data_IF_438853298269
#
_entry.id   IF_438853298269
#
_cell.length_a   1.000
_cell.length_b   1.000
_cell.length_c   1.000
_cell.angle_alpha   90.00
_cell.angle_beta   90.00
_cell.angle_gamma   90.00
#
_symmetry.space_group_name_H-M   'P 1'
#
loop_
_entity.id
_entity.type
_entity.pdbx_description
1 polymer ?
#
# COMPACT_ATOMS: atom_id res chain seq x y z
N UNK A 1 11.80 13.88 -7.30
CA UNK A 1 10.50 14.56 -6.42
C UNK A 1 11.53 14.53 -5.35
N UNK A 2 11.62 16.06 -4.82
CA UNK A 2 12.03 16.30 -3.45
C UNK A 2 11.32 16.93 -2.34
N UNK A 3 10.25 16.95 -2.71
CA UNK A 3 8.93 17.60 -1.60
C UNK A 3 7.52 16.64 -2.13
N UNK A 4 7.08 16.99 -1.01
CA UNK A 4 5.33 16.45 -1.90
C UNK A 4 4.66 17.50 -1.87
N UNK A 5 4.64 18.83 -1.60
CA UNK A 5 3.94 20.46 -1.70
C UNK A 5 4.06 20.17 -3.34
N UNK A 6 2.30 20.67 -3.39
CA UNK A 6 1.95 20.90 -4.72
C UNK A 6 1.78 19.62 -5.24
N UNK A 7 2.35 18.48 -5.01
CA UNK A 7 1.90 17.29 -5.73
C UNK A 7 0.87 16.75 -5.51
N UNK A 8 0.13 15.69 -6.98
CA UNK A 8 -1.05 15.05 -6.67
C UNK A 8 -0.20 13.55 -6.19
N UNK A 9 -1.25 13.18 -5.07
CA UNK A 9 -0.64 11.75 -4.60
C UNK A 9 -1.87 10.73 -4.51
N UNK A 10 -2.35 9.33 -5.35
CA UNK A 10 -3.04 8.58 -5.33
C UNK A 10 -2.72 7.61 -3.99
N UNK A 11 -3.36 7.36 -3.20
CA UNK A 11 -3.63 6.28 -2.40
C UNK A 11 -4.54 5.64 -2.08
N UNK A 12 -4.05 4.19 -2.62
CA UNK A 12 -4.75 2.97 -2.77
C UNK A 12 -4.77 2.54 -1.25
N UNK A 13 -6.18 1.88 -0.78
CA UNK A 13 -6.42 1.32 0.72
C UNK A 13 -6.89 2.83 1.19
N UNK A 14 -7.03 3.94 1.19
CA UNK A 14 -6.74 4.98 2.27
C UNK A 14 -7.68 5.05 3.22
N UNK A 15 -8.69 4.12 3.46
CA UNK A 15 -9.92 4.10 4.28
C UNK A 15 -9.33 4.13 5.77
N UNK A 16 -8.08 3.25 5.85
CA UNK A 16 -7.61 2.61 7.45
C UNK A 16 -6.02 2.44 7.23
N UNK A 17 -5.62 2.11 8.18
CA UNK A 17 -4.40 2.12 8.54
C UNK A 17 -3.16 2.76 8.12
N UNK A 18 -2.53 1.58 7.52
CA UNK A 18 -0.98 2.54 6.70
C UNK A 18 -1.62 3.62 5.95
N UNK A 19 -2.31 3.13 4.87
CA UNK A 19 -2.86 4.28 3.86
C UNK A 19 -3.76 5.32 4.26
N UNK A 20 -4.24 5.29 5.56
CA UNK A 20 -4.77 6.45 5.92
C UNK A 20 -4.17 7.39 6.34
N UNK A 21 -2.72 6.26 7.13
CA UNK A 21 -1.97 7.21 7.89
C UNK A 21 -0.89 8.02 7.02
N UNK A 22 -0.48 7.73 5.65
CA UNK A 22 0.58 8.13 5.02
C UNK A 22 -0.93 9.38 3.83
N UNK A 23 -2.41 9.07 4.13
CA UNK A 23 -3.13 10.62 3.50
C UNK A 23 -3.03 11.62 4.38
N UNK A 24 -2.61 11.45 5.40
CA UNK A 24 -3.06 12.63 6.39
C UNK A 24 -1.71 13.25 6.67
N UNK A 25 -0.45 12.21 6.29
CA UNK A 25 0.81 13.24 6.62
C UNK A 25 1.64 13.56 5.06
N UNK A 26 1.11 12.93 3.81
CA UNK A 26 0.93 13.81 2.88
C UNK A 26 0.53 14.86 2.58
N UNK A 27 -1.21 15.12 3.20
CA UNK A 27 -1.69 16.35 3.12
C UNK A 27 -0.91 17.40 4.25
N UNK A 28 -0.69 16.72 5.33
CA UNK A 28 0.11 17.78 6.35
C UNK A 28 0.84 18.13 5.80
N UNK A 29 2.27 17.57 4.71
CA UNK A 29 3.32 17.90 3.83
C UNK A 29 2.93 19.03 2.58
N UNK A 30 1.64 19.11 2.71
CA UNK A 30 1.00 20.20 0.96
C UNK A 30 0.72 19.18 0.06
N UNK A 31 0.42 18.22 -0.18
CA UNK A 31 0.10 17.17 -0.78
C UNK A 31 -1.88 17.80 -1.36
N UNK A 32 -1.98 17.16 -2.70
CA UNK A 32 -3.01 17.32 -2.72
C UNK A 32 -3.38 15.94 -2.92
N UNK A 33 -4.43 14.91 -2.44
CA UNK A 33 -5.03 13.47 -1.76
C UNK A 33 -5.73 12.97 -3.21
N UNK A 34 -5.57 12.02 -4.06
CA UNK A 34 -6.38 11.10 -4.47
C UNK A 34 -6.59 9.77 -3.73
N UNK A 35 -7.89 9.86 -3.05
CA UNK A 35 -8.45 8.70 -1.90
C UNK A 35 -9.06 7.73 -2.36
N UNK A 36 -8.54 6.33 -2.46
CA UNK A 36 -9.76 5.51 -3.52
C UNK A 36 -9.79 3.92 -2.16
N UNK A 37 -10.58 3.72 -2.03
CA UNK A 37 -11.03 2.34 -0.95
C UNK A 37 -12.47 1.52 -1.34
N UNK A 38 -13.13 0.73 -0.76
CA UNK A 38 -14.05 0.36 -0.76
C UNK A 38 -15.33 1.00 -0.41
N UNK A 39 -15.14 1.75 0.99
CA UNK A 39 -15.34 2.13 1.98
C UNK A 39 -15.88 3.51 1.50
N UNK A 40 -16.96 4.11 1.00
CA UNK A 40 -17.34 5.93 0.88
C UNK A 40 -17.36 6.51 2.08
N UNK A 41 -18.35 5.61 2.89
CA UNK A 41 -18.31 6.92 4.44
C UNK A 41 -16.98 7.48 5.13
N UNK A 42 -15.74 5.97 4.95
CA UNK A 42 -14.79 6.09 5.52
C UNK A 42 -13.48 6.95 4.79
N UNK A 43 -13.79 6.45 3.46
CA UNK A 43 -13.17 7.70 2.47
C UNK A 43 -13.68 9.25 2.59
N UNK A 44 -14.89 9.29 2.95
CA UNK A 44 -15.35 11.21 3.41
C UNK A 44 -15.25 11.48 3.89
N UNK A 45 -15.04 10.85 5.41
CA UNK A 45 -14.68 10.95 6.82
C UNK A 45 -13.19 11.54 6.98
N UNK A 46 -11.94 10.76 6.58
CA UNK A 46 -10.80 11.00 6.00
C UNK A 46 -10.66 12.33 5.23
N UNK A 47 -11.51 12.12 3.95
CA UNK A 47 -11.38 13.73 2.75
C UNK A 47 -11.79 14.99 3.95
N UNK A 48 -12.76 14.62 4.76
CA UNK A 48 -13.27 15.64 5.76
C UNK A 48 -12.59 16.32 6.64
N UNK A 49 -11.76 15.63 7.22
CA UNK A 49 -10.34 15.36 8.35
C UNK A 49 -9.58 16.64 7.48
N UNK A 50 -8.98 16.19 6.03
CA UNK A 50 -7.93 16.83 5.51
C UNK A 50 -8.49 18.06 5.12
N UNK A 51 -9.35 18.38 4.56
CA UNK A 51 -10.05 19.51 4.29
C UNK A 51 -10.25 20.72 5.64
N UNK A 52 -10.64 19.87 6.67
CA UNK A 52 -10.28 20.85 7.80
C UNK A 52 -9.70 21.04 8.35
N UNK A 53 -7.97 20.54 7.88
CA UNK A 53 -6.89 20.94 7.92
C UNK A 53 -6.26 21.94 6.55
N UNK A 54 -7.01 22.72 6.00
CA UNK A 54 -6.68 23.43 4.83
C UNK A 54 -6.24 22.48 4.07
N UNK A 55 -6.02 20.75 3.65
CA UNK A 55 -5.43 19.99 3.08
C UNK A 55 -6.73 20.13 1.54
N UNK A 56 -6.50 19.19 0.62
CA UNK A 56 -7.41 18.72 -0.36
C UNK A 56 -7.49 17.29 -0.61
N UNK A 57 -8.80 16.98 -1.06
CA UNK A 57 -8.43 15.48 -0.98
C UNK A 57 -9.83 15.57 -1.86
N UNK A 58 -9.53 14.42 -3.17
CA UNK A 58 -10.73 13.80 -3.76
C UNK A 58 -11.25 12.60 -3.40
N UNK A 59 -12.28 11.73 -3.51
CA UNK A 59 -12.93 10.37 -3.18
C UNK A 59 -13.21 9.95 -4.40
N UNK A 60 -12.76 8.58 -5.00
CA UNK A 60 -12.87 7.88 -5.57
C UNK A 60 -12.95 6.41 -5.17
N UNK A 61 -14.27 5.83 -5.01
CA UNK A 61 -14.92 4.76 -4.31
C UNK A 61 -14.52 3.51 -5.31
N UNK A 62 -13.80 2.55 -5.32
CA UNK A 62 -13.29 1.05 -6.02
C UNK A 62 -12.51 -0.39 -5.36
N UNK A 63 -13.30 -0.79 -6.23
CA UNK A 63 -13.25 -2.56 -5.22
C UNK A 63 -11.93 -2.36 -6.10
N UNK A 64 -10.79 -2.70 -5.31
CA UNK A 64 -8.95 -3.19 -6.58
C UNK A 64 -9.86 -4.55 -6.65
N UNK A 65 -9.86 -5.51 -5.70
CA UNK A 65 -10.02 -6.60 -6.02
C UNK A 65 -11.02 -7.47 -7.05
N UNK A 66 -11.78 -6.01 -7.62
CA UNK A 66 -12.68 -6.62 -9.01
C UNK A 66 -11.24 -6.29 -10.36
N UNK A 67 -11.49 -7.88 -11.40
CA UNK A 67 -11.08 -7.33 -12.68
C UNK A 67 -11.64 -5.57 -13.61
N UNK A 68 -10.59 -5.52 -14.09
CA UNK A 68 -10.77 -3.64 -14.73
C UNK A 68 -10.49 -2.59 -13.77
N UNK A 69 -10.74 -2.82 -12.37
CA UNK A 69 -10.68 -1.95 -11.66
C UNK A 69 -9.62 -0.90 -11.61
N UNK A 70 -8.25 -1.24 -11.72
CA UNK A 70 -6.83 -0.03 -11.95
C UNK A 70 -7.74 0.60 -13.65
N UNK A 71 -8.37 0.28 -14.42
CA UNK A 71 -8.33 0.76 -15.60
C UNK A 71 -9.72 1.73 -15.52
N UNK A 72 -10.86 1.47 -14.65
CA UNK A 72 -11.89 2.41 -14.37
C UNK A 72 -11.48 3.30 -13.37
N UNK A 73 -10.22 3.07 -12.24
CA UNK A 73 -10.30 4.22 -11.35
C UNK A 73 -9.08 5.25 -12.37
N UNK A 74 -8.08 4.58 -12.98
CA UNK A 74 -7.81 5.99 -13.84
C UNK A 74 -8.75 6.24 -14.76
N UNK A 75 -9.05 6.04 -15.65
CA UNK A 75 -10.61 6.36 -16.29
C UNK A 75 -11.28 7.90 -15.53
N UNK A 76 -12.00 7.77 -14.53
CA UNK A 76 -12.14 8.18 -13.46
C UNK A 76 -11.29 9.52 -13.20
N UNK A 77 -10.09 9.15 -12.77
CA UNK A 77 -9.25 10.22 -12.39
C UNK A 77 -8.46 10.85 -13.28
N UNK A 78 -8.31 10.61 -14.63
CA UNK A 78 -8.40 11.63 -16.02
C UNK A 78 -9.60 12.16 -16.41
N UNK A 79 -10.57 11.92 -16.21
CA UNK A 79 -12.23 12.83 -16.33
C UNK A 79 -11.97 13.48 -15.40
N UNK A 80 -11.36 13.29 -14.31
CA UNK A 80 -11.64 14.39 -13.75
C UNK A 80 -10.48 15.78 -13.26
N UNK A 81 -9.49 15.47 -14.82
CA UNK A 81 -8.81 16.56 -14.56
C UNK A 81 -7.63 16.09 -14.09
N UNK A 82 -7.47 15.37 -12.90
CA UNK A 82 -6.18 14.99 -12.07
C UNK A 82 -5.10 14.03 -12.74
N UNK A 83 -4.08 14.65 -12.20
CA UNK A 83 -2.60 14.28 -13.12
C UNK A 83 -1.72 13.45 -12.03
N UNK A 84 -1.42 12.69 -12.08
CA UNK A 84 -0.89 11.90 -10.84
C UNK A 84 0.71 11.66 -10.69
N UNK A 85 0.98 12.54 -9.70
CA UNK A 85 2.54 12.36 -9.56
C UNK A 85 3.27 11.53 -8.56
N UNK A 86 2.18 11.27 -7.61
CA UNK A 86 2.81 9.87 -6.96
C UNK A 86 1.68 9.09 -6.64
N UNK A 87 2.12 7.82 -6.94
CA UNK A 87 0.92 6.85 -6.39
C UNK A 87 1.72 5.69 -5.71
N UNK A 88 0.50 5.70 -4.52
CA UNK A 88 1.06 4.47 -3.77
C UNK A 88 -0.07 3.31 -3.54
N UNK A 89 0.50 2.62 -3.74
CA UNK A 89 0.09 1.19 -3.92
C UNK A 89 -0.16 0.70 -2.33
N UNK A 90 -1.09 0.96 -1.53
CA UNK A 90 -0.98 0.26 0.01
C UNK A 90 -2.43 -0.51 -0.01
N UNK A 91 -3.42 -0.41 -1.19
CA UNK A 91 -4.52 -1.67 -1.05
C UNK A 91 -3.75 -3.21 -0.62
N UNK A 92 -4.27 -3.91 -0.18
CA UNK A 92 -4.36 -5.30 0.14
C UNK A 92 -4.00 -5.93 1.25
N UNK A 93 -4.17 -7.12 1.21
CA UNK A 93 -4.92 -8.22 2.30
C UNK A 93 -3.98 -9.49 2.15
N UNK A 94 -4.38 -9.87 3.48
CA UNK A 94 -3.84 -11.56 3.39
C UNK A 94 -4.87 -12.56 3.77
N UNK A 95 -4.33 -13.91 3.88
CA UNK A 95 -5.35 -14.95 4.27
C UNK A 95 -4.24 -15.82 5.26
N UNK A 96 -4.52 -16.32 6.46
CA UNK A 96 -3.45 -16.95 7.91
C UNK A 96 -4.09 -18.02 7.45
N UNK A 97 -3.91 -19.47 7.25
CA UNK A 97 -4.11 -20.58 7.46
C UNK A 97 -3.30 -22.00 6.81
N UNK A 98 -4.06 -22.83 7.04
CA UNK A 98 -3.05 -23.46 6.15
C UNK A 98 -3.64 -23.93 4.75
N UNK A 99 -2.48 -24.50 3.88
CA UNK A 99 -2.84 -24.02 2.54
C UNK A 99 -4.16 -24.51 1.46
N UNK A 100 -5.06 -25.44 1.86
CA UNK A 100 -5.85 -26.53 1.75
C UNK A 100 -7.10 -25.43 2.82
N UNK A 101 -7.22 -24.94 3.32
CA UNK A 101 -8.59 -24.70 4.61
C UNK A 101 -9.02 -23.35 3.67
N UNK A 102 -7.93 -22.57 2.86
CA UNK A 102 -8.91 -21.35 2.15
C UNK A 102 -9.35 -21.98 0.41
N UNK A 103 -11.10 -21.64 -0.07
CA UNK A 103 -10.92 -22.02 -1.43
C UNK A 103 -10.46 -20.97 -2.25
N UNK A 104 -10.43 -21.46 -3.44
CA UNK A 104 -9.77 -21.10 -4.34
C UNK A 104 -9.96 -19.32 -5.11
N UNK A 105 -11.00 -18.91 -4.56
CA UNK A 105 -11.30 -18.22 -4.82
C UNK A 105 -10.96 -16.43 -4.20
N UNK A 106 -10.97 -17.63 -2.89
CA UNK A 106 -10.04 -15.95 -1.81
C UNK A 106 -8.72 -15.65 -1.92
N UNK A 107 -8.00 -17.08 -2.84
CA UNK A 107 -6.81 -16.39 -3.47
C UNK A 107 -7.02 -16.07 -4.76
N UNK A 108 -7.38 -15.80 -5.68
CA UNK A 108 -7.44 -15.26 -6.52
C UNK A 108 -8.07 -14.06 -6.43
N UNK A 109 -9.10 -13.45 -5.55
CA UNK A 109 -9.27 -12.15 -5.29
C UNK A 109 -7.84 -11.57 -4.38
N UNK A 110 -7.04 -12.27 -3.36
CA UNK A 110 -5.89 -11.95 -2.82
C UNK A 110 -5.27 -11.45 -4.37
N UNK A 111 -5.14 -12.38 -4.76
CA UNK A 111 -3.97 -12.10 -6.20
C UNK A 111 -4.35 -11.22 -6.88
N UNK A 112 -5.68 -10.87 -7.20
CA UNK A 112 -5.75 -9.93 -8.21
C UNK A 112 -5.66 -8.28 -7.74
N UNK A 113 -6.03 -8.23 -5.93
CA UNK A 113 -5.40 -7.32 -5.68
C UNK A 113 -4.13 -6.81 -5.40
N UNK A 114 -3.50 -8.02 -4.51
CA UNK A 114 -1.72 -7.84 -4.03
C UNK A 114 -1.01 -7.51 -5.64
N UNK A 115 -1.39 -8.34 -6.43
CA UNK A 115 -0.78 -7.82 -7.91
C UNK A 115 -0.83 -7.52 -8.79
N UNK A 116 -2.22 -8.28 -9.31
CA UNK A 116 -3.10 -7.73 -10.48
C UNK A 116 -2.93 -5.97 -10.58
N UNK A 117 -3.87 -5.61 -9.83
CA UNK A 117 -4.10 -4.28 -9.94
C UNK A 117 -3.43 -2.80 -9.53
N UNK A 118 -1.85 -3.56 -8.41
CA UNK A 118 -0.72 -2.90 -8.38
C UNK A 118 -0.08 -3.05 -9.30
N UNK A 119 0.04 -3.77 -10.70
CA UNK A 119 0.85 -4.06 -11.81
C UNK A 119 0.08 -3.37 -12.67
N UNK A 120 -0.86 -2.90 -12.95
CA UNK A 120 -2.22 -2.09 -13.90
C UNK A 120 -1.56 -1.06 -13.23
N UNK A 121 -2.10 -0.15 -12.09
CA UNK A 121 -1.69 0.94 -11.69
C UNK A 121 -0.63 1.47 -12.02
N UNK A 122 0.66 0.95 -11.47
CA UNK A 122 1.91 0.95 -12.72
C UNK A 122 1.76 1.54 -13.38
N UNK A 123 1.76 0.47 -13.99
CA UNK A 123 1.52 0.47 -16.07
C UNK A 123 0.63 1.96 -15.97
N UNK A 124 -0.32 2.06 -15.70
CA UNK A 124 -1.33 3.11 -16.28
C UNK A 124 -1.02 4.51 -15.77
N UNK A 125 -0.56 4.54 -14.67
CA UNK A 125 0.06 6.00 -14.07
C UNK A 125 1.95 6.24 -14.72
N UNK A 126 2.72 5.33 -14.47
CA UNK A 126 3.84 6.00 -14.73
C UNK A 126 4.45 6.13 -16.14
N UNK A 127 3.08 6.12 -17.51
CA UNK A 127 3.76 6.67 -18.18
C UNK A 127 3.85 8.42 -18.50
N UNK A 128 2.70 9.02 -17.90
CA UNK A 128 2.19 10.36 -17.91
C UNK A 128 3.75 10.85 -16.69
N UNK A 129 3.85 10.62 -15.34
CA UNK A 129 5.58 10.77 -15.03
C UNK A 129 6.67 10.38 -15.79
N UNK A 130 6.63 10.09 -16.88
CA UNK A 130 7.43 9.70 -17.83
C UNK A 130 8.08 10.99 -18.43
N UNK A 131 6.44 11.15 -19.22
CA UNK A 131 6.55 12.29 -20.00
C UNK A 131 6.61 13.69 -19.66
N UNK A 132 6.02 13.30 -17.84
CA UNK A 132 6.61 14.93 -17.08
C UNK A 132 8.58 15.16 -16.79
N UNK A 133 8.96 13.78 -16.94
CA UNK A 133 10.09 14.12 -16.40
C UNK A 133 10.53 14.04 -14.87
N UNK A 134 9.18 14.13 -14.37
CA UNK A 134 9.32 13.51 -13.07
C UNK A 134 7.77 12.87 -12.06
N UNK A 135 8.42 11.87 -11.09
CA UNK A 135 7.40 11.53 -10.76
C UNK A 135 7.77 9.97 -9.63
N UNK A 136 6.89 9.29 -8.83
CA UNK A 136 6.99 8.54 -7.99
C UNK A 136 5.77 7.41 -7.52
N UNK A 137 6.63 6.12 -7.29
CA UNK A 137 5.50 4.85 -6.89
C UNK A 137 6.23 4.61 -5.88
N UNK A 138 5.62 4.49 -4.57
CA UNK A 138 5.72 3.85 -3.44
C UNK A 138 4.90 2.10 -3.68
N UNK A 139 5.52 1.16 -3.72
CA UNK A 139 4.70 0.31 -3.30
C UNK A 139 4.41 -0.71 -2.06
N UNK A 140 3.87 -0.53 -1.45
CA UNK A 140 3.36 -1.64 -0.22
C UNK A 140 3.97 -3.00 -0.19
N UNK A 141 4.70 -3.61 0.21
CA UNK A 141 5.40 -4.77 0.46
C UNK A 141 5.05 -5.69 1.70
N UNK A 142 5.81 -5.74 2.57
CA UNK A 142 5.71 -6.61 3.72
C UNK A 142 7.21 -6.90 4.04
N UNK A 143 7.44 -7.44 5.36
CA UNK A 143 8.66 -7.89 6.02
C UNK A 143 8.62 -9.87 5.47
N UNK A 144 7.61 -10.02 4.78
CA UNK A 144 7.12 -11.09 4.49
C UNK A 144 7.70 -11.22 3.29
N UNK A 145 7.73 -10.45 2.47
CA UNK A 145 8.69 -9.90 1.09
C UNK A 145 9.93 -10.87 0.69
N UNK A 146 10.53 -10.85 2.28
CA UNK A 146 12.20 -11.67 2.25
C UNK A 146 11.94 -12.89 2.80
N UNK A 147 11.16 -13.69 3.00
CA UNK A 147 11.39 -15.19 3.39
C UNK A 147 9.68 -15.91 3.11
N UNK A 148 10.01 -17.23 2.99
CA UNK A 148 8.75 -17.81 3.31
C UNK A 148 8.09 -17.92 4.37
N UNK A 149 6.33 -17.60 4.20
CA UNK A 149 5.87 -17.68 5.71
C UNK A 149 4.87 -18.87 5.70
N UNK A 150 4.98 -19.68 6.50
CA UNK A 150 4.13 -20.86 6.57
C UNK A 150 2.90 -20.42 6.89
N UNK A 151 1.69 -20.72 6.78
CA UNK A 151 0.37 -20.22 6.80
C UNK A 151 -0.37 -19.24 6.22
N UNK A 152 1.47 -18.53 5.41
CA UNK A 152 0.74 -17.53 5.17
C UNK A 152 1.30 -17.23 3.14
N UNK A 153 1.51 -18.59 2.97
CA UNK A 153 2.08 -18.71 1.59
C UNK A 153 1.50 -18.06 -0.11
N UNK A 154 0.57 -17.82 0.12
CA UNK A 154 0.05 -17.00 -0.73
C UNK A 154 0.57 -15.44 -0.81
N UNK A 155 0.06 -14.79 0.38
CA UNK A 155 0.55 -13.79 0.86
C UNK A 155 1.37 -12.87 0.95
N UNK A 156 2.78 -14.13 1.30
CA UNK A 156 4.22 -14.21 1.27
C UNK A 156 4.85 -14.01 -0.43
N UNK A 157 4.24 -15.09 -0.89
CA UNK A 157 4.77 -14.95 -2.48
C UNK A 157 3.96 -13.40 -3.02
N UNK A 158 2.63 -12.89 -3.02
CA UNK A 158 2.46 -11.83 -3.37
C UNK A 158 3.06 -10.64 -3.11
N UNK A 159 3.77 -10.52 -2.03
CA UNK A 159 4.48 -9.36 -1.33
C UNK A 159 6.21 -9.84 -1.98
N UNK A 160 6.93 -10.70 -2.10
CA UNK A 160 8.28 -10.91 -2.96
C UNK A 160 7.68 -10.42 -4.09
N UNK A 161 6.72 -10.77 -4.68
CA UNK A 161 6.39 -10.02 -6.43
C UNK A 161 6.09 -8.83 -6.35
N UNK A 162 6.47 -7.74 -5.30
CA UNK A 162 5.62 -6.74 -4.90
C UNK A 162 7.00 -6.18 -4.93
N UNK A 163 7.73 -6.51 -3.95
CA UNK A 163 9.04 -6.08 -3.97
C UNK A 163 10.10 -6.53 -5.10
N UNK A 164 10.10 -7.27 -6.11
CA UNK A 164 10.78 -7.62 -6.97
C UNK A 164 10.00 -6.86 -8.16
N UNK A 165 8.93 -6.61 -8.37
CA UNK A 165 8.96 -5.53 -9.34
C UNK A 165 8.75 -4.42 -9.15
N UNK A 166 9.10 -3.81 -8.16
CA UNK A 166 9.53 -2.41 -7.29
C UNK A 166 10.78 -2.25 -7.60
N UNK A 167 11.97 -3.28 -7.47
CA UNK A 167 13.39 -3.08 -8.01
C UNK A 167 13.26 -3.12 -9.29
N UNK A 168 13.21 -3.95 -9.96
CA UNK A 168 13.33 -4.08 -11.54
C UNK A 168 12.45 -2.88 -12.06
N UNK A 169 11.30 -1.89 -11.52
CA UNK A 169 10.91 -0.71 -12.35
C UNK A 169 11.43 0.31 -11.75
N UNK A 170 12.59 0.29 -10.88
CA UNK A 170 13.25 1.32 -10.59
C UNK A 170 14.51 1.65 -11.63
N UNK A 171 14.97 0.18 -11.94
CA UNK A 171 16.13 0.29 -12.83
C UNK A 171 15.54 1.07 -14.14
N UNK A 172 14.55 -0.04 -14.68
CA UNK A 172 13.68 0.48 -15.76
C UNK A 172 13.45 2.03 -16.28
N UNK A 173 13.30 2.72 -14.79
CA UNK A 173 12.76 3.92 -15.04
C UNK A 173 13.55 5.25 -14.12
N UNK A 174 15.12 4.46 -13.98
CA UNK A 174 16.38 5.37 -13.77
C UNK A 174 16.29 6.56 -13.92
N UNK A 175 16.47 6.19 -15.56
CA UNK A 175 16.71 7.86 -16.38
C UNK A 175 15.62 8.61 -16.85
N UNK A 176 14.25 8.20 -16.40
CA UNK A 176 12.96 9.18 -16.40
C UNK A 176 13.04 9.88 -15.21
N UNK A 177 13.42 10.16 -14.46
CA UNK A 177 13.46 10.69 -12.97
C UNK A 177 12.40 10.06 -12.37
N UNK A 178 11.85 8.91 -12.75
CA UNK A 178 10.93 8.20 -12.10
C UNK A 178 11.21 7.27 -11.09
N UNK A 179 10.91 7.67 -9.52
CA UNK A 179 11.27 6.99 -8.48
C UNK A 179 10.31 5.90 -8.56
N UNK A 180 10.81 5.23 -7.99
CA UNK A 180 10.01 3.46 -7.88
C UNK A 180 10.48 3.21 -6.37
N UNK A 181 10.12 2.91 -5.36
CA UNK A 181 10.43 2.31 -3.95
C UNK A 181 9.47 1.01 -3.35
N UNK A 182 10.37 0.32 -2.93
CA UNK A 182 9.06 -0.73 -1.88
C UNK A 182 9.11 -0.51 -0.72
N UNK A 183 8.21 -0.23 0.51
CA UNK A 183 7.83 0.08 1.62
C UNK A 183 8.02 -1.45 1.86
N UNK A 184 8.25 -2.41 2.85
CA UNK A 184 7.75 -3.72 3.46
C UNK A 184 7.96 -3.29 5.28
N UNK A 185 6.83 -3.05 5.56
CA UNK A 185 6.37 -3.04 6.86
C UNK A 185 6.42 -4.47 7.86
N UNK A 186 6.85 -4.34 8.54
CA UNK A 186 6.66 -5.40 9.58
C UNK A 186 5.33 -5.69 10.30
N UNK A 187 5.38 -6.09 11.74
CA UNK A 187 3.86 -5.97 12.64
C UNK A 187 3.46 -4.68 12.64
N UNK A 188 2.08 -4.36 12.42
CA UNK A 188 1.60 -2.73 12.38
C UNK A 188 0.66 -2.88 13.41
N UNK A 189 -0.08 -2.48 13.82
CA UNK A 189 -1.37 -2.00 14.72
C UNK A 189 -2.27 -1.25 13.78
N UNK A 190 -2.78 -2.84 12.94
CA UNK A 190 -3.81 -1.81 12.44
C UNK A 190 -4.99 -3.42 12.27
N UNK A 191 -5.98 -2.85 11.58
CA UNK A 191 -7.20 -4.12 11.25
C UNK A 191 -7.11 -5.46 10.47
N UNK A 192 -5.21 -4.87 10.06
CA UNK A 192 -4.76 -6.39 8.55
C UNK A 192 -4.95 -7.67 9.07
N UNK A 193 -4.58 -8.02 10.26
CA UNK A 193 -4.79 -9.23 11.23
C UNK A 193 -5.72 -9.65 11.57
N UNK A 194 -6.70 -8.67 11.73
CA UNK A 194 -7.86 -9.39 11.96
C UNK A 194 -8.51 -9.68 10.67
N UNK A 195 -8.43 -9.04 9.73
CA UNK A 195 -9.05 -9.30 8.55
C UNK A 195 -8.06 -10.46 8.01
N UNK A 196 -6.67 -10.96 7.84
CA UNK A 196 -6.24 -11.78 7.52
C UNK A 196 -6.46 -13.11 8.31
N UNK A 197 -6.81 -13.21 9.65
CA UNK A 197 -7.31 -14.11 10.18
C UNK A 197 -8.65 -14.45 10.50
N UNK A 198 -9.61 -13.81 10.13
CA UNK A 198 -11.05 -13.74 9.96
C UNK A 198 -11.74 -15.75 9.38
N UNK A 199 -11.30 -15.81 8.32
CA UNK A 199 -11.68 -17.18 7.85
C UNK A 199 -10.82 -18.53 8.39
N UNK A 200 -9.42 -17.62 9.05
CA UNK A 200 -8.56 -18.80 9.75
C UNK A 200 -9.30 -19.71 10.96
N UNK A 201 -8.67 -21.19 10.56
CA UNK A 201 -8.93 -22.24 12.06
C UNK A 201 -8.78 -21.47 13.24
N UNK A 202 -9.66 -21.71 14.36
CA UNK A 202 -9.53 -21.46 15.73
C UNK A 202 -8.32 -21.67 16.40
N UNK A 203 -8.35 -22.59 16.01
CA UNK A 203 -6.48 -23.26 16.53
C UNK A 203 -5.38 -21.98 16.23
N UNK A 204 -5.87 -21.67 14.90
CA UNK A 204 -4.65 -20.60 14.51
C UNK A 204 -4.67 -19.01 15.18
N UNK A 205 -6.28 -18.90 14.78
CA UNK A 205 -6.55 -17.70 15.82
C UNK A 205 -5.97 -17.70 17.58
N UNK A 206 -6.20 -18.77 17.89
CA UNK A 206 -6.11 -18.49 19.66
C UNK A 206 -4.21 -18.41 19.44
N UNK A 207 -3.36 -19.43 18.32
CA UNK A 207 -2.25 -18.72 18.08
C UNK A 207 -1.56 -17.37 18.49
N UNK A 208 -2.51 -16.58 17.24
CA UNK A 208 -1.83 -14.78 16.95
C UNK A 208 -2.45 -14.76 18.16
N UNK A 209 -3.99 -14.77 18.71
CA UNK A 209 -3.75 -13.75 20.05
C UNK A 209 -2.34 -13.78 21.02
N UNK A 210 -1.94 -15.00 21.36
CA UNK A 210 -0.83 -15.38 22.24
C UNK A 210 -0.20 -14.28 21.79
N UNK A 211 0.62 -14.30 20.58
CA UNK A 211 1.45 -13.40 20.51
C UNK A 211 1.50 -11.99 20.49
N UNK A 212 0.10 -11.58 20.23
CA UNK A 212 -0.24 -10.28 20.95
C UNK A 212 -0.22 -9.76 22.50
N UNK A 213 -0.50 -10.91 23.16
CA UNK A 213 -0.42 -11.09 24.72
C UNK A 213 1.07 -11.12 25.59
N UNK A 214 1.86 -11.90 24.25
CA UNK A 214 3.43 -11.54 24.74
C UNK A 214 4.23 -10.33 24.20
N UNK A 215 3.70 -9.35 24.36
CA UNK A 215 4.21 -7.97 24.23
C UNK A 215 4.35 -7.52 22.81
N UNK A 216 4.32 -8.47 21.71
CA UNK A 216 4.53 -8.01 20.28
C UNK A 216 3.53 -6.96 19.77
N UNK A 217 3.97 -6.08 20.19
CA UNK A 217 3.42 -4.29 20.22
C UNK A 217 3.89 -4.16 18.67
N UNK A 218 3.21 -4.44 17.16
CA UNK A 218 3.33 -3.85 16.44
C UNK A 218 3.78 -2.26 16.35
N UNK A 219 4.15 -2.21 15.55
CA UNK A 219 4.68 -0.33 15.21
C UNK A 219 3.66 0.49 14.43
N UNK A 220 3.42 1.78 14.97
CA UNK A 220 2.13 2.30 14.58
C UNK A 220 2.52 2.71 13.21
N UNK A 221 0.80 2.84 12.48
CA UNK A 221 0.96 3.01 10.73
C UNK A 221 1.18 4.46 11.08
N UNK A 222 1.76 5.11 11.99
CA UNK A 222 1.65 7.06 12.04
C UNK A 222 3.33 6.84 11.71
N UNK A 223 4.15 5.99 12.20
CA UNK A 223 5.72 5.98 12.10
C UNK A 223 5.98 4.79 10.90
N UNK A 224 5.05 4.14 10.61
CA UNK A 224 5.44 3.36 8.95
C UNK A 224 5.41 4.16 8.09
N UNK A 225 4.47 5.40 8.34
CA UNK A 225 4.13 5.90 7.32
C UNK A 225 5.24 7.48 6.78
N UNK A 226 5.67 8.13 8.12
CA UNK A 226 6.75 8.90 8.21
C UNK A 226 8.24 8.22 7.78
N UNK A 227 8.64 7.18 7.84
CA UNK A 227 9.86 6.48 7.55
C UNK A 227 9.97 6.26 6.54
N UNK A 228 8.36 5.66 5.76
CA UNK A 228 8.36 5.21 4.71
C UNK A 228 8.29 6.40 3.67
N UNK A 229 7.67 7.90 3.96
CA UNK A 229 7.63 9.16 3.00
C UNK A 229 8.75 9.62 3.45
N UNK A 230 9.87 9.48 4.26
CA UNK A 230 11.15 10.15 4.72
C UNK A 230 12.08 9.45 3.57
N UNK A 231 11.80 8.02 3.68
CA UNK A 231 13.00 7.19 2.72
C UNK A 231 12.78 7.16 1.80
N UNK A 232 11.42 7.71 0.83
CA UNK A 232 11.46 7.98 -0.33
C UNK A 232 11.64 9.20 -0.81
N UNK A 233 11.84 10.46 0.01
CA UNK A 233 12.26 11.76 -1.09
C UNK A 233 13.88 11.27 -0.80
N UNK A 234 14.58 10.39 0.42
CA UNK A 234 16.08 10.42 0.27
C UNK A 234 16.41 9.15 -0.66
N UNK A 235 15.36 8.85 -1.68
CA UNK A 235 15.47 7.70 -2.62
C UNK A 235 16.50 6.89 -2.47
N UNK A 236 15.60 5.98 -1.60
CA UNK A 236 15.79 4.83 -1.34
C UNK A 236 15.37 3.46 -2.12
N UNK A 237 15.57 2.32 -2.30
CA UNK A 237 15.28 1.13 -3.05
C UNK A 237 13.84 0.46 -2.23
N UNK A 238 14.36 0.31 -1.05
CA UNK A 238 13.32 -0.12 0.17
C UNK A 238 13.54 0.37 1.31
N UNK A 239 12.40 0.24 2.20
CA UNK A 239 12.82 0.62 3.60
C UNK A 239 12.34 -0.74 4.21
N UNK A 240 12.39 -0.59 5.43
CA UNK A 240 11.81 -2.20 6.40
C UNK A 240 11.75 -1.49 7.42
N UNK A 241 10.34 -0.04 7.60
CA UNK A 241 10.02 0.34 8.33
C UNK A 241 9.37 0.13 9.97
N UNK A 242 9.81 0.24 10.85
CA UNK A 242 9.73 -0.03 12.47
C UNK A 242 10.78 -0.10 13.52
N UNK A 243 10.41 -0.58 14.54
CA UNK A 243 11.76 -0.76 15.32
C UNK A 243 11.96 -2.51 15.34
N UNK A 244 12.49 -3.09 15.37
CA UNK A 244 13.13 -4.08 15.00
C UNK A 244 12.75 -5.02 13.96
N UNK A 245 12.47 -4.20 12.78
CA UNK A 245 12.39 -4.87 11.60
C UNK A 245 13.61 -4.84 10.79
N UNK A 246 14.46 -4.03 10.93
CA UNK A 246 16.11 -4.41 10.21
C UNK A 246 16.94 -5.40 10.77
N UNK A 247 16.37 -6.43 11.36
CA UNK A 247 16.72 -7.90 11.49
C UNK A 247 16.64 -8.66 9.78
N UNK A 248 15.90 -8.39 9.02
CA UNK A 248 14.84 -9.05 8.18
C UNK A 248 15.74 -8.43 6.79
N UNK A 249 16.26 -7.47 6.77
CA UNK A 249 17.19 -6.93 5.69
C UNK A 249 19.03 -7.47 5.78
N UNK A 250 18.65 -8.32 4.85
CA UNK A 250 20.18 -8.70 4.24
C UNK A 250 21.16 -7.92 3.44
#
# INVERSE_FOLDING_TARGET
MDTYTNKIALVTGASTGIGRAMAIDLAAQGAELILTARSKEQLDALAQEIKGKAGKAHVFVEDLAQPGSGERLHQQILAAGLDVDLLINNAGYGRWGQFGEFQRDDYAAMIQLNITSLTDLCHLFMPAMVDKGEGGVINIGSSASFLPVPYASVYSSTKAYVLMLSEALRYEYAASNVRVMASCPGATDSNFRNTASEKSSERLKQRISKLKDDGQVGDTCERVSQETLDAFLQNKHYIVPGKGNTKFAF
#
